data_IF_033310277330
#
_entry.id   IF_033310277330
#
_cell.length_a   1.000
_cell.length_b   1.000
_cell.length_c   1.000
_cell.angle_alpha   90.00
_cell.angle_beta   90.00
_cell.angle_gamma   90.00
#
_symmetry.space_group_name_H-M   'P 1'
#
loop_
_entity.id
_entity.type
_entity.pdbx_description
1 polymer ?
#
# COMPACT_ATOMS: atom_id res chain seq x y z
N UNK A 1 5.14 4.77 19.85
CA UNK A 1 4.14 5.33 18.88
C UNK A 1 4.38 4.41 17.45
N UNK A 2 2.96 5.22 17.06
CA UNK A 2 2.87 4.41 15.64
C UNK A 2 3.41 5.36 14.38
N UNK A 3 3.91 4.27 13.76
CA UNK A 3 5.09 5.39 12.89
C UNK A 3 4.52 6.74 11.59
N UNK A 4 2.92 6.28 11.56
CA UNK A 4 2.16 7.28 10.84
C UNK A 4 1.70 6.75 9.41
N UNK A 5 2.76 5.46 9.24
CA UNK A 5 2.10 4.57 7.80
C UNK A 5 0.81 4.68 6.79
N UNK A 6 -0.18 4.68 7.42
CA UNK A 6 -1.40 4.78 6.97
C UNK A 6 -1.83 6.50 6.24
N UNK A 7 -0.59 7.24 7.30
CA UNK A 7 -0.67 8.46 6.94
C UNK A 7 -0.24 9.29 5.31
N UNK A 8 1.10 8.58 5.05
CA UNK A 8 1.89 8.21 4.31
C UNK A 8 1.45 7.63 3.04
N UNK A 9 0.78 6.59 3.02
CA UNK A 9 0.09 5.65 2.17
C UNK A 9 -1.08 6.88 1.73
N UNK A 10 -1.65 7.65 2.36
CA UNK A 10 -3.06 8.18 2.31
C UNK A 10 -2.04 9.82 1.31
N UNK A 11 -0.82 10.03 1.47
CA UNK A 11 -0.42 11.44 0.43
C UNK A 11 -0.21 10.39 -0.62
N UNK A 12 0.22 8.95 -0.82
CA UNK A 12 0.80 8.53 -2.10
C UNK A 12 -0.25 8.14 -2.74
N UNK A 13 -1.89 7.78 -2.51
CA UNK A 13 -2.71 7.81 -3.20
C UNK A 13 -3.69 8.78 -3.30
N UNK A 14 -3.66 9.88 -2.35
CA UNK A 14 -4.11 11.06 -3.25
C UNK A 14 -2.93 11.76 -4.55
N UNK A 15 -1.53 12.04 -4.49
CA UNK A 15 -1.29 11.44 -5.35
C UNK A 15 -1.66 10.88 -6.83
N UNK A 16 -1.21 9.94 -6.66
CA UNK A 16 -2.14 8.71 -7.48
C UNK A 16 -3.42 9.52 -8.00
N UNK A 17 -4.23 9.45 -6.86
CA UNK A 17 -5.83 10.34 -7.80
C UNK A 17 -5.63 11.33 -8.22
N UNK A 18 -4.80 12.50 -7.68
CA UNK A 18 -4.60 13.54 -8.33
C UNK A 18 -4.01 13.70 -9.97
N UNK A 19 -3.34 12.65 -9.99
CA UNK A 19 -1.74 12.15 -10.92
C UNK A 19 -0.76 13.41 -11.27
N UNK A 20 -0.55 13.62 -10.37
CA UNK A 20 0.46 14.78 -9.36
C UNK A 20 0.92 14.59 -8.42
N UNK A 21 1.72 15.81 -7.68
CA UNK A 21 2.20 15.65 -6.66
C UNK A 21 1.11 16.56 -5.43
N UNK A 22 1.41 15.65 -4.41
CA UNK A 22 1.06 16.03 -3.06
C UNK A 22 1.86 15.41 -1.78
N UNK A 23 2.34 16.40 -1.32
CA UNK A 23 3.24 16.64 -0.29
C UNK A 23 5.20 16.11 -1.13
N UNK A 24 5.33 15.10 -0.96
CA UNK A 24 6.65 14.98 -1.63
C UNK A 24 6.34 13.43 -2.48
N UNK A 25 5.25 13.37 -3.08
CA UNK A 25 5.16 12.02 -3.44
C UNK A 25 4.59 12.60 -4.82
N UNK A 26 5.00 12.54 -5.78
CA UNK A 26 4.69 12.08 -7.58
C UNK A 26 3.96 11.12 -8.31
N UNK A 27 2.66 11.76 -8.69
CA UNK A 27 2.65 10.45 -9.61
C UNK A 27 2.03 10.59 -10.81
N UNK A 28 2.63 10.03 -12.01
CA UNK A 28 2.49 10.40 -13.45
C UNK A 28 1.78 8.96 -14.07
N UNK A 29 0.84 8.53 -13.97
CA UNK A 29 0.06 7.70 -14.51
C UNK A 29 -0.11 7.75 -16.26
N UNK A 30 -0.09 6.90 -17.17
CA UNK A 30 0.03 6.74 -18.29
C UNK A 30 -1.61 6.78 -18.22
N UNK A 31 -2.28 6.98 -19.64
CA UNK A 31 -3.66 7.17 -19.82
C UNK A 31 -4.55 5.74 -19.90
N UNK A 32 -5.23 5.70 -19.38
CA UNK A 32 -5.16 3.67 -19.11
C UNK A 32 -5.12 3.22 -17.94
N UNK A 33 -4.45 3.60 -17.42
CA UNK A 33 -3.75 3.01 -16.21
C UNK A 33 -4.22 3.89 -15.05
N UNK A 34 -5.69 4.98 -14.78
CA UNK A 34 -5.87 6.29 -13.65
C UNK A 34 -6.44 5.47 -12.84
N UNK A 35 -6.72 4.40 -12.82
CA UNK A 35 -7.36 3.74 -11.46
C UNK A 35 -7.18 3.16 -10.78
N UNK A 36 -7.42 3.00 -9.28
CA UNK A 36 -6.38 2.89 -8.40
C UNK A 36 -7.31 2.12 -7.19
N UNK A 37 -6.90 0.71 -6.74
CA UNK A 37 -7.35 0.12 -6.04
C UNK A 37 -6.84 0.21 -4.43
N UNK A 38 -7.52 0.62 -3.42
CA UNK A 38 -6.71 0.37 -1.77
C UNK A 38 -7.83 -0.74 -1.29
N UNK A 39 -7.17 -1.67 -0.76
CA UNK A 39 -7.30 -2.68 0.09
C UNK A 39 -6.66 -2.51 1.37
N UNK A 40 -7.55 -2.27 2.41
CA UNK A 40 -7.48 -2.20 4.35
C UNK A 40 -7.62 -3.54 4.58
N UNK A 41 -6.78 -4.02 5.14
CA UNK A 41 -7.26 -5.47 5.96
C UNK A 41 -7.04 -5.26 7.08
N UNK A 42 -6.43 -4.48 7.75
CA UNK A 42 -6.22 -3.77 9.62
C UNK A 42 -7.39 -3.34 10.23
N UNK A 43 -8.10 -2.19 9.24
CA UNK A 43 -8.89 -1.07 10.25
C UNK A 43 -10.03 -1.70 9.79
N UNK A 44 -10.99 -1.44 10.48
CA UNK A 44 -12.43 -1.07 10.14
C UNK A 44 -13.34 -0.56 9.46
N UNK A 45 -14.24 -0.40 8.71
CA UNK A 45 -15.30 0.72 7.94
C UNK A 45 -15.00 1.83 8.53
N UNK A 46 -15.05 2.51 9.99
CA UNK A 46 -15.21 4.18 9.87
C UNK A 46 -13.68 4.17 10.11
N UNK A 47 -12.70 3.43 10.36
CA UNK A 47 -11.35 3.92 10.19
C UNK A 47 -11.25 4.28 8.74
N UNK A 48 -11.46 3.52 7.84
CA UNK A 48 -11.41 3.26 6.33
C UNK A 48 -12.03 4.50 5.61
N UNK A 49 -12.79 4.79 6.12
CA UNK A 49 -13.69 6.42 5.54
C UNK A 49 -12.98 6.98 5.75
N UNK A 50 -12.40 7.61 7.10
CA UNK A 50 -11.17 8.20 7.75
C UNK A 50 -10.46 8.50 6.54
N UNK A 51 -9.70 7.28 6.46
CA UNK A 51 -8.50 7.45 5.31
C UNK A 51 -9.59 8.05 4.13
N UNK A 52 -10.02 7.21 3.23
CA UNK A 52 -10.58 8.26 2.38
C UNK A 52 -11.01 9.61 1.97
N UNK A 53 -11.87 10.08 3.50
CA UNK A 53 -11.61 11.26 3.31
C UNK A 53 -10.27 11.95 3.59
N UNK A 54 -9.20 11.71 4.12
CA UNK A 54 -7.61 12.11 4.26
C UNK A 54 -7.29 12.23 2.69
N UNK A 55 -7.63 10.89 1.97
CA UNK A 55 -7.18 10.99 0.85
C UNK A 55 -7.32 12.21 -0.46
N UNK A 56 -9.03 11.91 -0.45
CA UNK A 56 -9.77 13.29 -0.64
C UNK A 56 -9.53 14.54 0.15
N UNK A 57 -8.94 15.05 0.59
CA UNK A 57 -8.72 16.15 1.08
C UNK A 57 -7.02 16.37 0.37
N UNK A 58 -6.13 15.16 0.74
CA UNK A 58 -5.21 15.81 0.29
C UNK A 58 -5.23 15.71 -1.04
N UNK A 59 -5.83 15.09 -1.77
CA UNK A 59 -6.40 15.27 -3.35
C UNK A 59 -6.98 16.87 -3.60
N UNK A 60 -6.97 17.53 -3.16
CA UNK A 60 -8.01 18.65 -3.08
C UNK A 60 -8.98 18.63 -3.63
N UNK A 61 -9.82 17.61 -3.45
CA UNK A 61 -11.34 17.15 -3.52
C UNK A 61 -12.23 17.28 -2.50
N UNK A 62 -13.51 17.60 -2.69
CA UNK A 62 -14.49 17.80 -1.75
C UNK A 62 -14.34 16.05 -1.03
N UNK A 63 -15.16 16.71 0.54
CA UNK A 63 -15.40 15.20 1.18
C UNK A 63 -16.13 14.54 0.64
N UNK A 64 -17.72 14.29 -0.04
CA UNK A 64 -18.17 13.69 -0.88
C UNK A 64 -18.20 14.16 -2.19
N UNK A 65 -16.96 14.05 -2.02
CA UNK A 65 -17.29 13.93 -3.94
C UNK A 65 -17.12 12.06 -4.52
N UNK A 66 -17.65 11.37 -4.71
CA UNK A 66 -17.45 10.07 -5.67
C UNK A 66 -16.21 10.53 -6.73
N UNK A 67 -15.10 9.62 -5.99
CA UNK A 67 -13.79 9.56 -7.20
C UNK A 67 -13.75 8.12 -7.46
N UNK A 68 -14.22 8.33 -8.86
CA UNK A 68 -14.49 7.46 -9.87
C UNK A 68 -13.34 6.51 -10.09
N UNK A 69 -11.97 6.90 -9.58
CA UNK A 69 -10.74 6.58 -9.99
C UNK A 69 -10.16 5.88 -8.90
N UNK A 70 -11.15 5.90 -7.25
CA UNK A 70 -10.53 4.81 -6.19
C UNK A 70 -11.10 4.04 -5.88
N UNK A 71 -11.08 3.23 -5.71
CA UNK A 71 -12.09 1.82 -4.74
C UNK A 71 -11.02 1.83 -3.85
N UNK A 72 -12.03 1.46 -2.69
CA UNK A 72 -11.60 1.14 -1.52
C UNK A 72 -12.30 0.02 -0.76
N UNK A 73 -11.37 -0.68 -0.34
CA UNK A 73 -11.85 -2.56 -0.24
C UNK A 73 -11.61 -2.41 1.41
N UNK A 74 -12.47 -2.40 2.29
CA UNK A 74 -11.87 -3.17 3.77
C UNK A 74 -12.14 -4.19 4.50
N UNK A 75 -11.32 -5.23 4.05
CA UNK A 75 -11.40 -6.63 4.46
C UNK A 75 -11.22 -6.83 5.96
N UNK A 76 -11.10 -6.44 6.72
CA UNK A 76 -10.55 -7.15 8.23
C UNK A 76 -11.69 -8.25 8.74
N UNK A 77 -12.80 -8.11 8.02
CA UNK A 77 -13.54 -9.36 9.00
C UNK A 77 -13.40 -10.60 8.13
N UNK A 78 -12.32 -10.43 6.65
CA UNK A 78 -12.88 -11.93 6.00
C UNK A 78 -11.64 -12.79 6.29
N UNK A 79 -11.33 -13.74 6.07
CA UNK A 79 -10.29 -14.85 5.93
C UNK A 79 -8.95 -14.25 4.91
N UNK A 80 -7.72 -15.08 5.70
CA UNK A 80 -6.67 -14.62 5.02
C UNK A 80 -6.93 -14.98 3.16
N UNK A 81 -7.15 -16.31 2.86
CA UNK A 81 -7.98 -16.53 1.49
C UNK A 81 -9.50 -15.94 0.88
N UNK A 82 -10.07 -15.59 1.81
CA UNK A 82 -11.14 -14.91 1.48
C UNK A 82 -10.76 -13.16 1.06
N UNK A 83 -9.99 -12.69 1.55
CA UNK A 83 -9.24 -11.53 1.30
C UNK A 83 -8.37 -11.56 -0.10
N UNK A 84 -7.53 -12.50 -0.71
CA UNK A 84 -6.99 -12.85 -1.36
C UNK A 84 -8.21 -13.14 -2.22
N UNK A 85 -8.74 -13.36 -2.58
CA UNK A 85 -9.79 -13.90 -3.80
C UNK A 85 -10.41 -12.87 -3.98
N UNK A 86 -11.19 -11.93 -2.81
CA UNK A 86 -11.60 -10.51 -3.43
C UNK A 86 -11.03 -9.55 -4.12
N UNK A 87 -9.25 -9.41 -3.56
CA UNK A 87 -8.55 -8.57 -4.04
C UNK A 87 -8.54 -9.00 -4.84
N UNK A 88 -7.96 -10.25 -5.88
CA UNK A 88 -7.62 -11.09 -7.02
C UNK A 88 -8.97 -10.72 -7.82
N UNK A 89 -10.14 -10.35 -7.75
CA UNK A 89 -11.47 -10.60 -8.64
C UNK A 89 -11.22 -9.03 -8.79
N UNK A 90 -11.18 -8.00 -7.50
CA UNK A 90 -11.66 -6.64 -7.92
C UNK A 90 -10.56 -6.46 -8.73
N UNK A 91 -8.70 -6.61 -8.57
CA UNK A 91 -7.74 -6.55 -9.88
C UNK A 91 -8.54 -6.86 -11.36
N UNK A 92 -9.14 -8.05 -11.29
CA UNK A 92 -9.99 -8.25 -12.47
C UNK A 92 -11.03 -7.41 -13.19
N UNK A 93 -11.58 -7.24 -12.02
CA UNK A 93 -12.38 -6.29 -12.53
C UNK A 93 -12.52 -4.90 -12.93
N UNK A 94 -11.55 -4.40 -12.50
CA UNK A 94 -11.38 -2.67 -12.18
C UNK A 94 -10.73 -2.50 -13.72
N UNK A 95 -11.07 -1.93 -14.63
CA UNK A 95 -10.44 -2.01 -15.80
C UNK A 95 -10.09 -0.27 -16.03
N UNK A 96 -8.48 -0.19 -16.70
CA UNK A 96 -7.83 1.05 -15.90
C UNK A 96 -6.46 0.98 -14.83
N UNK A 97 -6.99 0.26 -14.40
CA UNK A 97 -6.13 -0.09 -13.04
C UNK A 97 -4.68 -0.03 -13.41
N UNK A 98 -3.98 1.24 -12.03
CA UNK A 98 -2.72 1.09 -12.85
C UNK A 98 -1.95 1.21 -10.72
N UNK A 99 -2.89 0.94 -10.12
CA UNK A 99 -2.48 0.83 -8.52
C UNK A 99 -3.74 0.45 -7.63
N UNK A 100 -2.50 -0.74 -7.12
CA UNK A 100 -3.32 -1.43 -6.15
C UNK A 100 -2.21 -0.91 -5.17
N UNK A 101 -2.61 -0.75 -3.79
CA UNK A 101 -2.62 -0.25 -2.15
C UNK A 101 -2.92 -1.45 -1.73
N UNK A 102 -2.08 -1.83 -0.91
CA UNK A 102 -2.23 -3.22 0.36
C UNK A 102 -2.06 -2.84 1.87
N UNK A 103 -2.13 -2.14 2.56
CA UNK A 103 -2.65 -1.82 3.64
C UNK A 103 -2.69 -2.76 4.90
N UNK A 104 -1.60 -3.56 4.84
CA UNK A 104 -1.53 -4.92 5.89
C UNK A 104 -1.21 -6.12 5.08
N UNK A 105 -0.21 -6.05 4.54
CA UNK A 105 0.31 -7.77 3.89
C UNK A 105 0.14 -8.72 4.27
N UNK A 106 0.78 -8.51 5.40
CA UNK A 106 0.38 -9.70 6.91
C UNK A 106 -0.58 -10.57 7.07
N UNK A 107 -1.76 -9.82 6.70
CA UNK A 107 -3.68 -10.32 7.12
C UNK A 107 -3.66 -11.17 5.53
N UNK A 108 -3.19 -11.30 4.50
CA UNK A 108 -3.15 -12.25 3.57
C UNK A 108 -2.94 -13.38 4.13
N UNK A 109 -2.09 -13.91 4.68
CA UNK A 109 -1.21 -15.27 5.55
C UNK A 109 -2.01 -15.82 6.91
N UNK A 110 -1.93 -16.78 6.95
CA UNK A 110 -1.86 -17.43 8.24
C UNK A 110 -1.00 -17.02 9.18
N UNK A 111 0.16 -18.11 9.03
CA UNK A 111 1.37 -18.15 9.81
C UNK A 111 2.24 -16.97 9.04
N UNK A 112 2.63 -16.16 9.10
CA UNK A 112 3.92 -15.87 9.35
C UNK A 112 4.92 -15.70 9.12
N UNK A 113 5.65 -17.12 9.73
CA UNK A 113 6.59 -17.73 9.14
C UNK A 113 6.82 -19.06 8.59
N UNK A 114 5.73 -19.04 7.77
CA UNK A 114 5.35 -19.95 6.64
C UNK A 114 6.31 -19.64 5.61
N UNK A 115 7.23 -20.55 4.82
CA UNK A 115 7.55 -19.97 4.07
C UNK A 115 7.23 -20.34 2.36
N UNK A 116 5.99 -21.44 2.13
CA UNK A 116 5.70 -21.48 1.76
C UNK A 116 4.14 -20.59 1.41
N UNK A 117 3.58 -20.57 2.25
CA UNK A 117 2.62 -19.47 2.73
C UNK A 117 2.94 -18.28 1.88
N UNK A 118 4.35 -17.87 2.18
CA UNK A 118 4.74 -16.21 2.10
C UNK A 118 5.30 -16.18 0.55
N UNK A 119 6.01 -16.93 -0.01
CA UNK A 119 6.03 -17.13 -1.23
C UNK A 119 4.92 -17.36 -2.72
N UNK A 120 3.57 -17.98 -1.99
CA UNK A 120 2.48 -18.32 -2.86
C UNK A 120 2.09 -16.83 -2.68
N UNK A 121 1.80 -15.91 -1.69
CA UNK A 121 1.62 -14.42 -1.90
C UNK A 121 1.97 -13.86 -2.46
N UNK A 122 3.22 -13.83 -2.39
CA UNK A 122 4.33 -12.83 -2.79
C UNK A 122 4.19 -13.08 -4.95
N UNK A 123 4.66 -14.37 -4.80
CA UNK A 123 4.09 -15.05 -6.15
C UNK A 123 2.72 -14.78 -7.07
N UNK A 124 1.64 -14.65 -6.51
CA UNK A 124 0.71 -14.18 -7.06
C UNK A 124 0.46 -12.60 -7.06
N UNK A 125 1.06 -11.82 -6.18
CA UNK A 125 1.48 -10.07 -6.52
C UNK A 125 2.30 -9.86 -7.43
N UNK A 126 3.59 -10.83 -7.95
CA UNK A 126 4.58 -10.44 -9.10
C UNK A 126 3.75 -10.91 -10.23
N UNK A 127 2.60 -12.45 -10.37
CA UNK A 127 1.83 -12.41 -11.23
C UNK A 127 1.41 -10.93 -11.75
N UNK A 128 0.16 -11.00 -10.72
CA UNK A 128 -1.06 -9.36 -10.88
C UNK A 128 0.15 -8.10 -11.42
N UNK A 129 1.13 -7.99 -11.12
CA UNK A 129 2.13 -6.88 -11.51
C UNK A 129 2.24 -6.74 -13.28
N UNK A 130 2.49 -7.83 -13.45
CA UNK A 130 2.93 -8.61 -14.86
C UNK A 130 2.08 -8.20 -15.63
N UNK A 131 0.53 -9.37 -15.27
CA UNK A 131 -0.41 -9.33 -16.20
C UNK A 131 -1.33 -8.14 -15.99
N UNK A 132 -1.54 -7.64 -15.76
CA UNK A 132 -2.08 -6.46 -15.61
C UNK A 132 -1.51 -4.97 -15.30
N UNK A 133 -0.11 -5.21 -15.59
CA UNK A 133 0.99 -4.24 -15.88
C UNK A 133 0.70 -2.76 -14.50
N UNK A 134 0.22 -3.32 -13.94
CA UNK A 134 0.08 -2.51 -12.22
C UNK A 134 1.25 -2.00 -11.48
N UNK A 135 1.16 -1.08 -10.62
CA UNK A 135 2.15 -0.74 -9.29
C UNK A 135 1.22 -1.67 -8.38
N UNK A 136 2.10 -2.21 -7.78
CA UNK A 136 1.44 -2.71 -6.14
C UNK A 136 2.30 -2.14 -4.88
N UNK A 137 1.59 -1.39 -4.42
CA UNK A 137 2.58 -0.97 -3.07
C UNK A 137 1.58 -1.69 -1.72
N UNK A 138 2.41 -1.95 -1.01
CA UNK A 138 2.49 -2.94 0.05
C UNK A 138 2.88 -2.11 1.46
N UNK A 139 1.99 -2.65 2.70
CA UNK A 139 2.57 -2.01 3.99
C UNK A 139 3.18 -3.01 4.92
N UNK A 140 3.90 -3.34 5.20
CA UNK A 140 4.58 -4.32 6.07
C UNK A 140 4.79 -3.62 7.53
N UNK A 141 4.65 -4.21 8.91
CA UNK A 141 5.15 -3.97 9.89
C UNK A 141 6.70 -4.54 10.24
N UNK A 142 7.48 -3.74 10.67
CA UNK A 142 8.97 -3.82 11.06
C UNK A 142 8.87 -4.85 12.56
N UNK A 143 9.98 -5.54 13.18
CA UNK A 143 9.80 -6.48 14.13
C UNK A 143 10.19 -5.26 15.05
N UNK A 144 9.54 -5.67 16.26
CA UNK A 144 9.73 -4.26 17.66
C UNK A 144 11.22 -4.22 18.12
N UNK A 145 12.01 -5.30 17.62
CA UNK A 145 13.66 -5.52 18.64
C UNK A 145 14.75 -5.48 17.08
N UNK A 146 14.50 -5.61 15.75
CA UNK A 146 15.27 -5.50 14.69
C UNK A 146 14.78 -4.70 13.63
N UNK A 147 15.71 -4.04 12.94
CA UNK A 147 15.34 -3.45 11.44
C UNK A 147 14.75 -4.31 10.45
N UNK A 148 14.63 -5.16 10.76
CA UNK A 148 14.02 -6.13 9.77
C UNK A 148 12.62 -6.26 9.36
N UNK A 149 12.06 -6.49 8.41
CA UNK A 149 11.05 -6.53 8.31
C UNK A 149 10.56 -8.08 8.87
N UNK A 150 8.99 -7.48 9.06
CA UNK A 150 8.24 -8.67 10.17
C UNK A 150 8.19 -10.18 9.67
N UNK A 151 8.88 -10.92 10.02
CA UNK A 151 8.53 -12.68 9.28
C UNK A 151 9.27 -12.84 7.85
N UNK A 152 9.02 -14.39 7.36
CA UNK A 152 9.13 -14.46 6.05
C UNK A 152 8.76 -13.89 4.72
N UNK A 153 7.32 -13.73 5.20
CA UNK A 153 6.87 -12.92 3.94
C UNK A 153 7.92 -11.34 3.99
N UNK A 154 8.36 -11.07 4.80
CA UNK A 154 8.86 -9.36 5.24
C UNK A 154 10.23 -9.57 4.23
N UNK A 155 11.26 -11.07 4.59
CA UNK A 155 12.24 -11.42 3.64
C UNK A 155 11.79 -11.67 2.37
N UNK A 156 10.57 -12.41 1.81
CA UNK A 156 10.54 -12.38 0.07
C UNK A 156 10.00 -10.91 -0.60
N UNK A 157 9.22 -10.25 0.24
CA UNK A 157 9.34 -8.53 0.01
C UNK A 157 10.40 -7.95 -0.31
N UNK A 158 11.31 -8.11 0.48
CA UNK A 158 12.59 -7.83 0.43
C UNK A 158 13.70 -8.16 -0.97
N UNK A 159 13.10 -9.09 -0.89
CA UNK A 159 13.75 -9.87 -2.31
C UNK A 159 13.25 -9.70 -3.97
N UNK A 160 11.79 -8.90 -3.68
CA UNK A 160 11.29 -9.04 -4.74
C UNK A 160 10.88 -7.61 -4.97
N UNK A 161 10.84 -6.37 -4.18
CA UNK A 161 10.48 -5.29 -4.13
C UNK A 161 11.35 -4.55 -4.85
N UNK A 162 10.92 -3.48 -5.69
CA UNK A 162 11.58 -2.23 -6.59
C UNK A 162 12.20 -1.47 -5.68
N UNK A 163 11.19 -0.99 -4.51
CA UNK A 163 11.99 0.04 -3.71
C UNK A 163 11.25 -0.22 -2.23
N UNK A 164 12.22 -0.29 -1.27
CA UNK A 164 11.80 -0.50 0.13
C UNK A 164 12.22 1.21 0.80
N UNK A 165 11.01 1.20 1.48
CA UNK A 165 10.59 2.69 2.26
C UNK A 165 10.47 2.22 3.64
N UNK A 166 11.05 2.74 4.89
CA UNK A 166 11.20 2.53 5.82
C UNK A 166 10.08 3.80 6.47
N UNK A 167 9.48 4.24 7.19
CA UNK A 167 9.13 5.17 8.13
C UNK A 167 9.50 5.48 9.33
N UNK A 168 9.61 5.95 10.25
CA UNK A 168 9.65 6.44 11.50
C UNK A 168 10.00 7.36 11.89
N UNK A 169 9.02 7.72 12.95
CA UNK A 169 8.68 9.04 13.83
C UNK A 169 9.95 9.69 14.09
N UNK A 170 9.97 11.06 13.58
CA UNK A 170 11.14 11.55 14.23
C UNK A 170 11.12 11.93 15.88
N UNK A 171 13.12 11.99 16.04
CA UNK A 171 12.90 11.60 17.83
C UNK A 171 13.11 12.85 18.56
N UNK A 172 12.80 14.01 17.93
CA UNK A 172 12.31 15.37 18.27
C UNK A 172 10.82 15.89 18.57
N UNK A 173 10.68 15.45 17.50
CA UNK A 173 9.42 16.09 17.07
C UNK A 173 8.32 15.26 16.44
N UNK A 174 7.57 14.56 17.29
CA UNK A 174 6.30 13.71 17.02
C UNK A 174 5.47 13.99 16.11
N UNK A 175 5.49 14.91 15.42
CA UNK A 175 4.60 15.62 14.55
C UNK A 175 5.04 15.29 13.22
N UNK A 176 6.09 14.95 13.10
CA UNK A 176 6.83 14.77 11.96
C UNK A 176 7.31 13.41 11.97
N UNK A 177 7.40 12.88 10.54
CA UNK A 177 7.54 11.13 10.01
C UNK A 177 8.61 11.78 9.02
N UNK A 178 10.02 10.90 9.20
CA UNK A 178 11.30 10.91 8.56
C UNK A 178 10.69 9.75 7.89
N UNK A 179 10.86 9.56 6.18
CA UNK A 179 10.69 8.75 4.91
C UNK A 179 11.93 8.15 4.64
N UNK A 180 12.68 7.20 4.85
CA UNK A 180 13.96 6.68 4.41
C UNK A 180 14.10 5.92 3.22
N UNK A 181 14.63 6.04 2.33
CA UNK A 181 15.05 4.46 0.88
C UNK A 181 15.93 3.26 1.67
N UNK A 182 15.12 2.48 2.15
CA UNK A 182 16.16 1.37 2.83
C UNK A 182 17.09 0.51 1.30
N UNK A 183 16.22 -0.04 0.28
CA UNK A 183 16.70 -0.13 -0.95
C UNK A 183 15.78 0.24 -2.02
N UNK A 184 16.13 0.30 -3.20
CA UNK A 184 16.22 0.56 -4.59
C UNK A 184 16.89 -0.16 -5.79
N UNK A 185 16.23 -0.75 -6.58
CA UNK A 185 16.90 -1.38 -7.70
C UNK A 185 17.33 -0.21 -8.44
N UNK A 186 16.70 0.70 -8.90
CA UNK A 186 16.37 1.80 -9.86
C UNK A 186 17.72 2.92 -9.12
N UNK A 187 17.00 4.23 -8.76
CA UNK A 187 17.77 4.90 -8.37
C UNK A 187 17.42 5.05 -6.63
N UNK A 188 18.29 5.63 -5.89
CA UNK A 188 17.87 5.98 -4.65
C UNK A 188 17.69 7.42 -4.75
N UNK A 189 16.55 7.95 -3.81
CA UNK A 189 16.27 9.26 -3.72
C UNK A 189 16.66 9.17 -2.37
N UNK A 190 17.09 10.90 -2.20
CA UNK A 190 17.48 11.82 -1.03
C UNK A 190 16.22 12.24 -0.09
N UNK A 191 16.37 11.77 0.78
CA UNK A 191 14.74 12.10 2.28
C UNK A 191 14.31 13.44 2.03
#
# INVERSE_FOLDING_TARGET
AKSKKTFNVSAIAAAALKNGTVLHYRACFPDGKRKILYVDTEQGKNHCQKVLDRILRLAGLPKDCDADNLTMLALRKYSPEVRLAITEEAIGMIPDLGLVIIDGIRDFIHDINSPSESTDVISKFMQWTDDRQIHIHTVLHQNKNDEHARGHVGTELNNKAETIMQIEPDKDDNSISIVDALDSRAREFEP
#
